data_IF_785028459056
#
_entry.id   IF_785028459056
#
_cell.length_a   1.000
_cell.length_b   1.000
_cell.length_c   1.000
_cell.angle_alpha   90.00
_cell.angle_beta   90.00
_cell.angle_gamma   90.00
#
_symmetry.space_group_name_H-M   'P 1'
#
loop_
_entity.id
_entity.type
_entity.pdbx_description
1 polymer ?
#
# COMPACT_ATOMS: atom_id res chain seq x y z
N UNK A 1 -12.99 -34.19 52.58
CA UNK A 1 -11.74 -33.34 52.50
C UNK A 1 -11.99 -33.90 50.68
N UNK A 2 -12.29 -32.45 50.19
CA UNK A 2 -12.13 -32.46 48.44
C UNK A 2 -11.54 -30.91 48.15
N UNK A 3 -10.26 -30.82 47.83
CA UNK A 3 -9.38 -30.04 47.11
C UNK A 3 -9.78 -29.53 45.81
N UNK A 4 -10.42 -28.21 45.71
CA UNK A 4 -10.60 -27.83 44.12
C UNK A 4 -9.01 -26.69 44.20
N UNK A 5 -8.35 -27.48 43.26
CA UNK A 5 -7.59 -26.64 42.58
C UNK A 5 -8.21 -25.85 41.63
N UNK A 6 -8.27 -24.68 42.44
CA UNK A 6 -8.08 -23.11 40.77
C UNK A 6 -6.95 -23.15 40.35
N UNK A 7 -6.93 -23.21 38.85
CA UNK A 7 -5.47 -22.61 38.27
C UNK A 7 -5.72 -20.93 38.29
N UNK A 8 -4.36 -20.60 39.21
CA UNK A 8 -4.10 -19.23 38.62
C UNK A 8 -3.70 -18.59 37.34
N UNK A 9 -4.37 -18.47 36.48
CA UNK A 9 -4.03 -17.67 35.26
C UNK A 9 -3.37 -16.21 35.77
N UNK A 10 -2.24 -16.13 35.57
CA UNK A 10 -0.95 -15.09 35.88
C UNK A 10 -1.04 -14.07 35.43
N UNK A 11 -2.52 -13.73 33.70
CA UNK A 11 -2.17 -12.92 32.51
C UNK A 11 -3.56 -11.80 32.81
N UNK A 12 -4.13 -11.77 32.84
CA UNK A 12 -5.25 -11.15 33.30
C UNK A 12 -4.86 -9.65 34.56
N UNK A 13 -5.06 -8.18 34.44
CA UNK A 13 -4.60 -7.51 35.58
C UNK A 13 -6.11 -6.28 36.12
N UNK A 14 -7.34 -7.18 35.18
CA UNK A 14 -8.08 -6.38 35.83
C UNK A 14 -9.36 -6.93 36.64
N UNK A 15 -8.96 -8.70 36.95
CA UNK A 15 -9.80 -9.62 37.88
C UNK A 15 -9.00 -9.95 38.60
N UNK A 16 -7.93 -9.39 39.63
CA UNK A 16 -6.99 -9.99 40.73
C UNK A 16 -8.49 -9.50 41.70
N UNK A 17 -9.11 -10.79 41.90
CA UNK A 17 -9.64 -11.07 43.23
C UNK A 17 -8.95 -11.50 44.77
N UNK A 18 -8.01 -9.75 44.59
CA UNK A 18 -7.55 -10.17 45.92
C UNK A 18 -7.44 -9.08 46.72
N UNK A 19 -8.78 -8.22 46.61
CA UNK A 19 -9.32 -7.57 47.73
C UNK A 19 -9.81 -8.03 49.02
N UNK A 20 -9.59 -9.61 49.07
CA UNK A 20 -9.85 -9.82 50.59
C UNK A 20 -8.37 -9.12 51.81
N UNK A 21 -9.09 -7.76 51.59
CA UNK A 21 -8.20 -6.99 52.88
C UNK A 21 -8.61 -8.22 53.80
N UNK A 22 -7.19 -8.50 54.65
CA UNK A 22 -6.93 -8.99 55.79
C UNK A 22 -7.91 -8.13 57.14
N UNK A 23 -8.36 -9.09 57.53
CA UNK A 23 -9.09 -8.52 58.51
C UNK A 23 -8.63 -7.45 60.24
N UNK A 24 -7.41 -8.07 59.55
CA UNK A 24 -6.07 -7.02 60.83
C UNK A 24 -5.65 -5.81 59.82
N UNK A 25 -5.53 -6.21 58.43
CA UNK A 25 -5.40 -4.96 57.87
C UNK A 25 -6.42 -3.52 57.71
N UNK A 26 -8.06 -4.08 57.61
CA UNK A 26 -9.26 -3.33 57.76
C UNK A 26 -8.97 -3.12 59.58
N UNK A 27 -8.75 -3.46 60.25
CA UNK A 27 -9.20 -3.27 61.46
C UNK A 27 -7.86 -2.45 61.89
N UNK A 28 -6.63 -2.05 61.11
CA UNK A 28 -5.62 -1.37 61.12
C UNK A 28 -5.87 -0.01 60.79
N UNK A 29 -6.80 0.04 59.48
CA UNK A 29 -7.21 0.75 59.13
C UNK A 29 -8.52 1.85 59.42
N UNK A 30 -9.16 1.48 60.35
CA UNK A 30 -10.22 1.47 61.07
C UNK A 30 -9.25 3.64 61.99
N UNK A 31 -10.32 4.23 61.72
CA UNK A 31 -9.60 5.38 62.38
C UNK A 31 -9.91 5.04 63.81
N UNK A 32 -8.51 5.20 65.31
CA UNK A 32 -9.09 5.11 66.39
C UNK A 32 -9.70 6.90 66.79
N UNK A 33 -11.01 6.43 67.64
CA UNK A 33 -11.88 6.92 68.48
C UNK A 33 -10.93 7.34 69.53
N UNK A 34 -10.10 8.06 69.59
CA UNK A 34 -9.41 8.90 70.64
C UNK A 34 -9.92 10.48 70.87
N UNK A 35 -10.60 10.79 71.95
CA UNK A 35 -10.68 12.19 72.51
C UNK A 35 -9.43 12.55 73.03
N UNK A 36 -9.28 13.86 72.25
CA UNK A 36 -8.28 15.17 72.33
C UNK A 36 -7.01 14.58 71.86
N UNK A 37 -6.83 16.09 70.99
CA UNK A 37 -5.21 16.30 70.42
C UNK A 37 -5.31 15.64 68.61
N UNK A 38 -6.59 16.32 67.81
CA UNK A 38 -6.71 15.77 66.48
C UNK A 38 -6.75 17.14 65.60
N UNK A 39 -5.48 17.89 65.84
CA UNK A 39 -5.57 19.32 64.65
C UNK A 39 -4.75 19.50 64.02
N UNK A 40 -2.97 18.52 64.40
CA UNK A 40 -2.01 18.23 63.62
C UNK A 40 -1.71 17.07 62.77
N UNK A 41 -2.33 16.13 62.80
CA UNK A 41 -2.38 14.78 61.86
C UNK A 41 -3.25 14.72 60.97
N UNK A 42 -4.43 15.42 60.91
CA UNK A 42 -5.22 15.77 59.72
C UNK A 42 -4.70 16.51 58.60
N UNK A 43 -4.03 17.96 59.31
CA UNK A 43 -3.50 18.67 58.54
C UNK A 43 -2.27 18.02 57.37
N UNK A 44 -1.05 17.09 57.91
CA UNK A 44 -0.48 16.50 57.14
C UNK A 44 -0.77 15.54 56.37
N UNK A 45 -1.68 14.49 56.42
CA UNK A 45 -2.41 13.92 55.73
C UNK A 45 -3.22 14.55 54.23
N UNK A 46 -3.65 15.42 54.41
CA UNK A 46 -4.37 16.33 53.44
C UNK A 46 -2.99 16.98 52.31
N UNK A 47 -1.73 17.38 52.91
CA UNK A 47 -0.82 18.27 52.63
C UNK A 47 -0.15 16.59 51.60
N UNK A 48 0.15 15.83 51.96
CA UNK A 48 0.52 14.85 51.06
C UNK A 48 -0.68 14.32 50.20
N UNK A 49 -1.38 14.07 50.53
CA UNK A 49 -2.48 13.97 49.22
C UNK A 49 -3.12 14.88 48.41
N UNK A 50 -2.37 15.89 48.51
CA UNK A 50 -2.82 17.02 47.55
C UNK A 50 -1.57 17.14 46.82
N UNK A 51 -0.30 17.08 47.45
CA UNK A 51 0.86 17.07 46.29
C UNK A 51 0.74 15.52 45.79
N UNK A 52 0.04 13.98 45.94
CA UNK A 52 0.11 13.21 45.08
C UNK A 52 -0.80 13.26 43.89
N UNK A 53 -1.95 14.14 44.38
CA UNK A 53 -2.84 14.67 43.15
C UNK A 53 -2.38 15.54 42.15
N UNK A 54 -1.53 16.86 42.87
CA UNK A 54 -1.18 17.38 42.12
C UNK A 54 0.35 16.78 41.00
N UNK A 55 0.99 15.70 41.52
CA UNK A 55 1.81 14.68 40.77
C UNK A 55 1.26 13.76 39.69
N UNK A 56 -0.33 13.20 40.50
CA UNK A 56 -0.75 12.59 39.32
C UNK A 56 -1.53 13.43 37.70
N UNK A 57 -2.30 14.95 38.52
CA UNK A 57 -2.58 15.77 36.91
C UNK A 57 -1.38 15.78 36.13
N UNK A 58 0.21 16.00 36.91
CA UNK A 58 1.19 16.41 35.75
C UNK A 58 1.68 15.23 35.33
N UNK A 59 1.85 14.46 35.44
CA UNK A 59 1.81 12.92 34.81
C UNK A 59 0.75 12.86 34.22
N UNK A 60 -0.52 13.06 34.31
CA UNK A 60 -1.69 12.85 32.98
C UNK A 60 -1.75 14.24 32.15
N UNK A 61 -1.12 15.21 31.96
CA UNK A 61 -0.84 16.28 31.02
C UNK A 61 -0.02 16.18 30.04
N UNK A 62 1.13 15.47 31.08
CA UNK A 62 2.53 14.78 30.07
C UNK A 62 2.57 14.18 29.33
N UNK A 63 1.50 13.28 29.87
CA UNK A 63 1.20 11.92 29.04
C UNK A 63 0.20 12.03 27.59
N UNK A 64 -0.69 12.81 27.87
CA UNK A 64 -1.69 13.27 27.12
C UNK A 64 -1.23 13.92 25.85
N UNK A 65 0.14 15.38 26.43
CA UNK A 65 0.84 16.16 25.46
C UNK A 65 1.69 14.76 24.37
N UNK A 66 2.32 13.96 24.82
CA UNK A 66 2.83 13.00 24.59
C UNK A 66 2.80 12.33 23.41
N UNK A 67 1.07 11.77 23.42
CA UNK A 67 -0.03 10.95 22.90
C UNK A 67 -0.17 11.71 21.80
N UNK A 68 -1.00 13.33 21.70
CA UNK A 68 -0.67 13.82 20.80
C UNK A 68 0.18 14.69 19.77
N UNK A 69 1.46 14.75 20.13
CA UNK A 69 2.44 15.03 19.42
C UNK A 69 3.11 13.47 18.55
N UNK A 70 2.86 12.41 19.32
CA UNK A 70 3.39 11.60 18.45
C UNK A 70 2.47 11.11 17.70
N UNK A 71 0.76 11.36 17.64
CA UNK A 71 -0.53 11.04 17.13
C UNK A 71 -0.70 11.64 15.62
N UNK A 72 0.36 13.03 16.14
CA UNK A 72 0.82 14.31 14.64
C UNK A 72 2.08 13.96 13.96
N UNK A 73 2.63 13.51 14.69
CA UNK A 73 3.94 13.04 13.84
C UNK A 73 3.35 11.99 12.87
N UNK A 74 2.75 11.04 13.31
CA UNK A 74 1.89 9.83 12.90
C UNK A 74 1.68 9.98 11.54
N UNK A 75 0.99 10.76 11.96
CA UNK A 75 -0.37 11.44 10.19
C UNK A 75 0.59 12.07 9.56
N UNK A 76 1.70 13.02 9.99
CA UNK A 76 2.26 13.43 9.05
C UNK A 76 3.38 11.88 8.04
N UNK A 77 3.75 11.24 9.17
CA UNK A 77 4.27 10.01 8.64
C UNK A 77 3.45 9.34 7.85
N UNK A 78 2.20 8.95 7.42
CA UNK A 78 1.33 8.22 6.71
C UNK A 78 1.13 9.06 5.92
N UNK A 79 0.78 10.54 5.71
CA UNK A 79 0.36 11.45 4.26
C UNK A 79 1.63 11.35 3.56
N UNK A 80 3.05 11.21 3.85
CA UNK A 80 4.19 11.43 3.27
C UNK A 80 4.46 9.95 2.57
N UNK A 81 3.57 8.73 3.28
CA UNK A 81 3.85 7.33 2.80
C UNK A 81 2.54 7.51 1.78
N UNK A 82 1.89 8.34 2.10
CA UNK A 82 0.83 7.83 0.89
C UNK A 82 1.28 8.77 -0.29
N UNK A 83 1.70 9.72 -0.08
CA UNK A 83 2.60 10.72 -1.59
C UNK A 83 3.31 9.81 -1.88
N UNK A 84 4.07 8.93 -1.29
CA UNK A 84 5.44 7.98 -1.76
C UNK A 84 4.35 7.39 -2.39
N UNK A 85 3.58 6.75 -2.34
CA UNK A 85 3.08 5.37 -2.76
C UNK A 85 2.11 5.63 -4.00
N UNK A 86 1.62 6.85 -3.97
CA UNK A 86 0.83 7.48 -5.30
C UNK A 86 1.90 7.63 -6.71
N UNK A 87 3.02 8.24 -6.13
CA UNK A 87 3.83 8.84 -6.93
C UNK A 87 4.59 7.35 -7.58
N UNK A 88 4.01 6.55 -6.79
CA UNK A 88 5.22 5.08 -7.51
C UNK A 88 4.05 4.71 -7.78
N UNK A 89 2.96 4.23 -7.78
CA UNK A 89 1.53 3.80 -8.62
C UNK A 89 1.49 4.64 -10.01
N UNK A 90 1.86 5.94 -10.13
CA UNK A 90 1.78 6.40 -11.07
C UNK A 90 3.22 6.17 -12.08
N UNK A 91 4.30 5.52 -11.78
CA UNK A 91 5.66 5.26 -12.37
C UNK A 91 5.44 3.68 -12.82
N UNK A 92 4.29 2.84 -12.00
CA UNK A 92 4.14 1.65 -12.24
C UNK A 92 3.51 1.29 -13.25
N UNK A 93 2.15 2.45 -13.30
CA UNK A 93 1.50 2.71 -14.58
C UNK A 93 2.43 2.94 -15.76
N UNK A 94 2.93 3.93 -15.63
CA UNK A 94 4.20 4.51 -16.44
C UNK A 94 4.89 2.77 -17.53
N UNK A 95 5.55 2.33 -16.50
CA UNK A 95 6.22 1.21 -16.57
C UNK A 95 5.22 0.15 -17.71
N UNK A 96 4.17 -0.10 -16.95
CA UNK A 96 3.52 -0.90 -17.80
C UNK A 96 2.91 -0.55 -19.01
N UNK A 97 3.01 0.52 -19.37
CA UNK A 97 2.91 1.59 -20.56
C UNK A 97 4.08 0.89 -22.08
N UNK A 98 5.22 0.89 -21.03
CA UNK A 98 6.32 0.77 -21.98
C UNK A 98 6.54 -0.71 -22.35
N UNK A 99 5.93 -1.68 -21.34
CA UNK A 99 5.94 -2.89 -21.52
C UNK A 99 5.22 -3.54 -22.53
N UNK A 100 3.99 -2.69 -22.13
CA UNK A 100 3.08 -3.04 -23.93
C UNK A 100 3.34 -2.57 -24.96
N UNK A 101 4.31 -1.44 -25.00
CA UNK A 101 4.66 -1.26 -26.21
C UNK A 101 5.95 -1.97 -26.84
N UNK A 102 6.64 -2.75 -26.06
CA UNK A 102 7.74 -3.65 -25.83
C UNK A 102 7.21 -4.89 -26.45
N UNK A 103 6.25 -5.03 -26.04
CA UNK A 103 5.62 -6.82 -26.47
C UNK A 103 4.72 -6.02 -27.80
N UNK A 104 4.21 -5.09 -28.08
CA UNK A 104 3.74 -5.00 -29.44
C UNK A 104 4.60 -4.78 -30.44
N UNK A 105 5.54 -4.47 -30.27
CA UNK A 105 7.36 -4.28 -31.21
C UNK A 105 7.70 -5.20 -31.73
N UNK A 106 7.68 -6.42 -30.59
CA UNK A 106 7.95 -7.87 -30.63
C UNK A 106 7.06 -8.35 -31.83
N UNK A 107 5.55 -8.25 -31.38
CA UNK A 107 5.00 -8.86 -32.20
C UNK A 107 4.87 -8.74 -33.59
N UNK A 108 5.04 -7.14 -33.73
CA UNK A 108 5.36 -6.54 -35.30
C UNK A 108 6.63 -6.81 -36.17
N UNK A 109 7.99 -7.50 -34.75
CA UNK A 109 8.95 -8.04 -35.58
C UNK A 109 8.90 -9.12 -35.77
N UNK A 110 8.23 -10.10 -35.10
CA UNK A 110 7.78 -11.74 -35.52
C UNK A 110 6.92 -11.62 -36.98
N UNK A 111 6.20 -10.76 -37.01
CA UNK A 111 5.30 -10.64 -38.03
C UNK A 111 6.11 -10.39 -39.30
N UNK A 112 6.91 -9.35 -39.31
CA UNK A 112 8.06 -8.78 -40.36
C UNK A 112 8.80 -10.17 -40.64
N UNK A 113 9.43 -10.84 -39.87
CA UNK A 113 10.40 -12.01 -39.55
C UNK A 113 9.49 -13.27 -40.68
N UNK A 114 8.34 -13.36 -40.05
CA UNK A 114 7.66 -14.05 -40.93
C UNK A 114 7.27 -13.70 -42.10
N UNK A 115 7.29 -11.95 -42.62
CA UNK A 115 7.36 -12.19 -43.89
C UNK A 115 8.62 -12.32 -44.69
N UNK A 116 9.66 -11.94 -44.37
CA UNK A 116 10.86 -12.11 -44.65
C UNK A 116 11.32 -13.09 -44.91
N UNK A 117 10.74 -14.05 -44.09
CA UNK A 117 11.15 -15.68 -44.66
C UNK A 117 10.57 -15.96 -45.75
N UNK A 118 9.65 -15.49 -45.95
CA UNK A 118 8.41 -15.89 -47.57
C UNK A 118 9.67 -15.46 -48.34
N UNK A 119 9.45 -14.49 -48.12
CA UNK A 119 10.74 -13.74 -49.03
C UNK A 119 11.89 -14.22 -49.70
N UNK A 120 12.67 -14.72 -48.25
CA UNK A 120 13.93 -15.54 -48.38
C UNK A 120 13.63 -16.78 -49.21
N UNK A 121 12.68 -17.82 -49.16
CA UNK A 121 12.49 -18.72 -49.65
C UNK A 121 11.87 -18.83 -51.41
N UNK A 122 11.42 -17.54 -51.80
CA UNK A 122 10.94 -16.75 -53.04
C UNK A 122 12.11 -16.80 -53.48
N UNK A 123 13.32 -16.37 -53.20
CA UNK A 123 14.61 -15.74 -53.90
C UNK A 123 15.16 -17.37 -53.68
N UNK A 124 15.65 -17.96 -52.64
CA UNK A 124 15.98 -19.32 -52.70
C UNK A 124 14.95 -20.27 -54.13
N UNK A 125 14.20 -20.07 -54.17
CA UNK A 125 13.27 -20.53 -55.25
C UNK A 125 13.28 -20.08 -56.26
N UNK A 126 13.87 -18.46 -56.94
CA UNK A 126 14.15 -18.06 -58.35
C UNK A 126 15.33 -18.37 -59.01
N UNK A 127 16.05 -18.14 -57.79
CA UNK A 127 17.62 -18.82 -58.77
C UNK A 127 17.67 -20.82 -58.51
N UNK A 128 17.08 -21.39 -58.05
CA UNK A 128 16.90 -22.34 -57.65
C UNK A 128 16.28 -22.79 -59.43
N UNK A 129 15.01 -21.82 -59.90
CA UNK A 129 14.52 -21.98 -60.87
C UNK A 129 15.59 -21.61 -62.06
N UNK A 130 16.30 -20.73 -61.87
CA UNK A 130 16.97 -19.95 -62.70
C UNK A 130 18.14 -21.09 -62.96
N UNK A 131 18.77 -21.46 -62.14
CA UNK A 131 19.92 -22.83 -62.21
C UNK A 131 19.09 -24.01 -63.18
N UNK A 132 17.82 -24.65 -62.82
CA UNK A 132 17.19 -25.77 -63.34
C UNK A 132 16.84 -25.67 -64.62
N UNK A 133 16.38 -24.16 -64.79
CA UNK A 133 15.94 -23.89 -66.63
C UNK A 133 17.49 -23.88 -67.37
N UNK A 134 18.32 -23.30 -66.87
CA UNK A 134 19.64 -23.16 -67.18
C UNK A 134 20.27 -24.41 -67.95
N UNK A 135 19.57 -25.16 -67.15
CA UNK A 135 20.23 -26.72 -67.09
C UNK A 135 18.86 -28.13 -67.63
N UNK A 136 18.14 -27.30 -68.28
CA UNK A 136 16.95 -28.22 -68.96
C UNK A 136 16.50 -29.31 -68.43
N UNK A 137 15.86 -29.09 -67.19
CA UNK A 137 14.88 -30.01 -66.65
C UNK A 137 13.67 -29.74 -66.43
N UNK A 138 12.57 -29.70 -67.05
CA UNK A 138 10.99 -29.12 -66.88
C UNK A 138 10.42 -29.64 -65.09
N UNK A 139 9.27 -28.81 -64.92
CA UNK A 139 8.22 -29.21 -64.80
C UNK A 139 7.83 -28.01 -63.42
N UNK A 140 6.02 -28.11 -63.79
CA UNK A 140 4.97 -27.44 -62.86
C UNK A 140 5.10 -27.30 -61.35
N UNK A 141 4.81 -26.22 -61.00
CA UNK A 141 4.10 -25.86 -59.48
C UNK A 141 3.07 -24.47 -59.69
N UNK A 142 1.77 -24.68 -58.90
CA UNK A 142 1.25 -23.83 -58.34
C UNK A 142 1.09 -23.14 -57.52
N UNK A 143 0.35 -21.70 -57.51
CA UNK A 143 0.48 -20.90 -56.28
C UNK A 143 -0.53 -20.88 -54.97
N UNK A 144 0.14 -20.50 -53.96
CA UNK A 144 -0.77 -20.50 -52.71
C UNK A 144 -0.98 -18.92 -52.32
N UNK A 145 -2.43 -18.79 -52.63
CA UNK A 145 -2.94 -17.65 -51.84
C UNK A 145 -3.03 -17.56 -50.27
N UNK A 146 -2.48 -16.81 -50.07
CA UNK A 146 -2.36 -16.22 -48.56
C UNK A 146 -3.38 -15.04 -47.99
N UNK A 147 -4.38 -16.34 -46.72
CA UNK A 147 -5.18 -15.35 -46.15
C UNK A 147 -4.94 -14.87 -44.96
N UNK A 148 -5.13 -13.89 -44.57
CA UNK A 148 -4.36 -12.76 -43.31
C UNK A 148 -5.64 -13.61 -41.87
N UNK A 149 -5.52 -13.96 -40.92
CA UNK A 149 -6.43 -13.10 -39.89
C UNK A 149 -5.95 -12.11 -39.29
N UNK A 150 -7.34 -12.16 -38.75
CA UNK A 150 -7.59 -10.26 -37.85
C UNK A 150 -7.06 -10.04 -36.76
N UNK A 151 -6.43 -9.13 -36.00
CA UNK A 151 -5.90 -8.49 -34.92
C UNK A 151 -6.98 -8.34 -34.00
N UNK A 152 -7.26 -9.29 -32.86
CA UNK A 152 -7.77 -8.70 -31.48
C UNK A 152 -7.20 -7.94 -31.26
N UNK A 153 -7.57 -6.90 -30.85
CA UNK A 153 -7.24 -5.40 -29.84
C UNK A 153 -7.62 -6.15 -28.83
N UNK A 154 -6.21 -6.29 -27.76
CA UNK A 154 -6.75 -6.17 -25.93
C UNK A 154 -6.51 -5.17 -25.14
N UNK A 155 -7.32 -4.79 -25.25
CA UNK A 155 -7.67 -3.30 -24.38
C UNK A 155 -6.73 -3.29 -23.21
N UNK A 156 -5.68 -2.70 -23.16
CA UNK A 156 -4.89 -2.16 -22.38
C UNK A 156 -5.77 -1.61 -20.99
N UNK A 157 -5.80 -2.14 -19.92
CA UNK A 157 -6.55 -2.45 -18.73
C UNK A 157 -5.20 -2.47 -18.07
N UNK A 158 -4.81 -0.79 -17.19
CA UNK A 158 -4.03 -0.71 -16.04
C UNK A 158 -5.02 -2.09 -14.84
N UNK A 159 -4.29 -2.57 -14.17
CA UNK A 159 -5.77 -2.41 -12.60
C UNK A 159 -6.82 -1.29 -12.21
N UNK A 160 -7.87 -2.08 -12.29
CA UNK A 160 -9.00 -0.41 -12.04
C UNK A 160 -8.83 -0.21 -10.76
N UNK A 161 -7.91 -1.37 -9.57
CA UNK A 161 -8.42 -1.58 -8.19
C UNK A 161 -6.79 -0.23 -8.14
N UNK A 162 -5.82 -0.23 -8.43
CA UNK A 162 -4.72 0.11 -8.62
C UNK A 162 -5.48 2.24 -9.06
N UNK A 163 -5.93 2.41 -10.01
CA UNK A 163 -6.49 3.24 -10.55
C UNK A 163 -7.62 4.29 -9.66
N UNK A 164 -8.29 3.44 -8.68
CA UNK A 164 -9.19 3.80 -8.14
C UNK A 164 -8.82 4.06 -6.73
N UNK A 165 -7.87 3.44 -6.33
CA UNK A 165 -6.95 3.90 -4.96
C UNK A 165 -6.19 5.25 -5.20
N UNK A 166 -5.37 5.48 -6.19
CA UNK A 166 -4.71 6.59 -6.79
C UNK A 166 -5.70 7.69 -7.01
N UNK A 167 -6.41 7.68 -7.31
CA UNK A 167 -7.69 8.97 -7.33
C UNK A 167 -8.22 9.29 -5.72
N UNK A 168 -8.59 8.00 -4.97
CA UNK A 168 -8.48 7.71 -3.79
C UNK A 168 -7.53 9.09 -2.68
N UNK A 169 -6.73 8.65 -3.54
CA UNK A 169 -5.45 9.53 -2.37
C UNK A 169 -5.32 10.98 -2.90
N UNK A 170 -5.52 11.55 -3.78
CA UNK A 170 -4.96 12.43 -4.89
C UNK A 170 -6.14 13.36 -4.15
N UNK A 171 -7.78 12.36 -3.90
CA UNK A 171 -8.85 13.92 -3.44
C UNK A 171 -8.87 13.64 -2.40
N UNK A 172 -7.85 13.55 -1.42
CA UNK A 172 -7.93 13.62 -0.15
C UNK A 172 -6.57 14.99 0.19
N UNK A 173 -5.57 14.35 -0.79
CA UNK A 173 -4.30 15.13 -0.44
C UNK A 173 -5.16 16.53 -0.91
N UNK A 174 -5.84 16.74 -2.01
CA UNK A 174 -6.45 18.33 -2.54
C UNK A 174 -7.12 18.54 -1.33
N UNK A 175 -8.30 17.98 -0.83
CA UNK A 175 -8.76 18.04 0.19
C UNK A 175 -8.19 18.43 1.48
N UNK A 176 -7.45 18.11 1.77
CA UNK A 176 -6.72 18.84 3.38
C UNK A 176 -5.32 20.06 2.83
N UNK A 177 -5.17 20.33 1.57
CA UNK A 177 -4.68 21.51 1.70
C UNK A 177 -4.76 22.61 2.71
N UNK A 178 -3.38 23.43 3.63
CA UNK A 178 -3.57 24.06 3.88
C UNK A 178 -4.57 25.84 3.90
N UNK A 179 -4.65 25.54 2.43
CA UNK A 179 -5.63 26.62 1.57
C UNK A 179 -6.81 26.95 2.07
N UNK A 180 -7.46 25.12 2.35
CA UNK A 180 -8.58 25.09 2.20
C UNK A 180 -9.15 24.98 4.07
N UNK A 181 -8.38 24.93 4.77
CA UNK A 181 -8.35 25.32 6.21
C UNK A 181 -8.46 26.08 7.27
N UNK A 182 -7.88 27.30 5.95
CA UNK A 182 -8.18 28.97 6.29
C UNK A 182 -9.19 29.29 5.98
N UNK A 183 -10.76 28.86 5.20
CA UNK A 183 -11.88 29.06 5.03
C UNK A 183 -13.10 29.01 5.80
N UNK A 184 -12.57 28.13 7.27
CA UNK A 184 -13.84 27.48 7.92
C UNK A 184 -13.57 28.29 9.52
N UNK A 185 -12.50 29.17 9.79
CA UNK A 185 -12.31 29.68 11.00
C UNK A 185 -13.34 31.08 11.22
N UNK A 186 -14.51 31.28 11.13
CA UNK A 186 -15.41 32.17 11.22
C UNK A 186 -17.25 31.11 11.54
N UNK A 187 -17.12 30.66 12.57
CA UNK A 187 -18.78 30.51 13.90
C UNK A 187 -18.07 30.22 15.29
N UNK A 188 -17.98 30.98 16.13
CA UNK A 188 -19.26 31.34 16.98
C UNK A 188 -20.38 30.80 17.16
N UNK A 189 -20.76 30.27 18.34
CA UNK A 189 -20.55 30.99 19.37
C UNK A 189 -20.86 29.88 20.84
N UNK A 190 -20.26 30.78 21.61
CA UNK A 190 -21.36 30.05 23.29
C UNK A 190 -20.76 28.80 23.74
N UNK A 191 -19.96 28.49 25.11
CA UNK A 191 -20.73 28.59 26.13
C UNK A 191 -19.11 28.47 27.36
N UNK A 192 -19.20 29.86 27.65
CA UNK A 192 -18.54 29.77 28.95
C UNK A 192 -19.48 29.09 30.23
N UNK A 193 -19.08 27.85 30.08
CA UNK A 193 -19.10 27.47 32.22
C UNK A 193 -18.55 25.86 31.92
N UNK A 194 -17.92 25.80 33.09
CA UNK A 194 -17.48 24.62 33.32
C UNK A 194 -15.99 24.27 33.31
N UNK A 195 -14.70 25.41 33.78
CA UNK A 195 -13.49 25.18 33.33
C UNK A 195 -12.52 23.93 34.05
N UNK A 196 -12.89 22.88 34.32
CA UNK A 196 -12.21 21.69 34.99
C UNK A 196 -12.04 20.59 34.35
N UNK A 197 -13.21 20.32 33.65
CA UNK A 197 -13.18 18.72 32.66
C UNK A 197 -13.17 19.04 31.07
N UNK A 198 -13.13 20.33 30.79
CA UNK A 198 -13.49 20.76 29.49
C UNK A 198 -11.90 20.59 28.70
N UNK A 199 -11.27 20.72 29.25
CA UNK A 199 -9.61 20.40 29.11
C UNK A 199 -9.40 18.72 28.22
N UNK A 200 -10.05 18.38 29.25
CA UNK A 200 -9.38 16.59 29.40
C UNK A 200 -10.86 16.35 27.96
N UNK A 201 -11.49 17.10 28.51
CA UNK A 201 -12.46 16.62 26.55
C UNK A 201 -12.04 17.31 25.52
N UNK A 202 -11.21 18.27 25.25
CA UNK A 202 -10.63 18.96 24.41
C UNK A 202 -9.78 17.63 23.92
N UNK A 203 -8.91 17.35 24.51
CA UNK A 203 -7.69 16.86 24.35
C UNK A 203 -8.37 15.62 23.85
N UNK A 204 -9.47 14.90 24.57
CA UNK A 204 -10.28 13.74 23.64
C UNK A 204 -10.35 13.40 22.50
N UNK A 205 -11.19 14.47 22.30
CA UNK A 205 -11.56 15.16 21.02
C UNK A 205 -10.47 15.25 19.96
N UNK A 206 -9.06 15.90 20.08
CA UNK A 206 -8.50 16.10 19.43
C UNK A 206 -7.17 14.69 18.86
N UNK A 207 -7.25 14.02 20.03
CA UNK A 207 -7.06 12.37 19.75
C UNK A 207 -7.62 11.64 19.27
N UNK A 208 -8.94 11.62 19.52
CA UNK A 208 -10.18 10.79 18.22
C UNK A 208 -10.35 10.88 16.86
N UNK A 209 -10.05 12.81 16.80
CA UNK A 209 -9.84 13.17 15.20
C UNK A 209 -8.95 12.75 14.87
N UNK A 210 -7.61 12.66 15.06
CA UNK A 210 -6.10 12.29 15.07
C UNK A 210 -6.41 11.53 14.66
N UNK A 211 -6.50 9.92 15.49
CA UNK A 211 -6.69 8.60 15.14
C UNK A 211 -8.19 8.27 13.88
N UNK A 212 -9.02 9.11 13.86
CA UNK A 212 -9.90 8.77 12.27
C UNK A 212 -9.28 9.30 11.34
N UNK A 213 -8.15 10.11 11.80
CA UNK A 213 -7.22 10.74 10.33
C UNK A 213 -6.00 9.62 9.90
N UNK A 214 -5.74 9.13 11.06
CA UNK A 214 -4.78 8.01 11.01
C UNK A 214 -5.19 6.68 10.44
N UNK A 215 -6.60 6.40 10.71
CA UNK A 215 -7.52 5.08 10.12
C UNK A 215 -7.79 5.34 8.84
N UNK A 216 -8.03 6.50 8.20
CA UNK A 216 -8.64 6.64 7.06
C UNK A 216 -7.45 6.83 5.89
N UNK A 217 -6.41 7.42 6.66
CA UNK A 217 -4.94 7.18 5.93
C UNK A 217 -4.14 6.03 5.92
N UNK A 218 -4.40 4.99 6.65
CA UNK A 218 -4.15 3.89 6.64
C UNK A 218 -4.89 2.62 5.94
N UNK A 219 -6.10 3.34 5.73
CA UNK A 219 -7.26 2.31 4.58
C UNK A 219 -6.43 2.93 3.18
N UNK A 220 -6.54 4.14 2.75
CA UNK A 220 -5.57 4.69 1.83
C UNK A 220 -4.15 3.86 1.13
N UNK A 221 -3.57 4.07 2.58
CA UNK A 221 -2.95 3.13 2.11
C UNK A 221 -2.68 1.28 1.86
N UNK A 222 -3.28 1.01 2.51
CA UNK A 222 -3.90 -0.54 2.18
C UNK A 222 -4.44 -0.22 1.14
N UNK A 223 -5.50 -0.08 0.42
CA UNK A 223 -5.97 0.11 -0.99
C UNK A 223 -4.87 0.51 -1.66
N UNK A 224 -3.89 0.98 -2.00
CA UNK A 224 -2.57 1.22 -2.60
C UNK A 224 -1.89 -0.20 -2.62
N UNK A 225 -1.54 -0.12 -1.62
CA UNK A 225 -0.50 -1.56 -1.31
C UNK A 225 -0.96 -2.72 -1.90
N UNK A 226 -2.58 -3.14 -1.87
CA UNK A 226 -3.23 -3.95 -2.78
C UNK A 226 -2.82 -3.60 -4.49
N UNK A 227 -3.14 -2.52 -4.52
CA UNK A 227 -3.28 -2.24 -5.79
C UNK A 227 -1.96 -2.46 -6.58
N UNK A 228 -1.12 -1.83 -6.20
CA UNK A 228 0.63 -2.01 -6.15
C UNK A 228 1.04 -3.61 -6.54
N UNK A 229 0.72 -4.12 -5.63
CA UNK A 229 0.94 -5.62 -5.68
C UNK A 229 0.39 -6.26 -6.70
N UNK A 230 -0.64 -6.01 -6.95
CA UNK A 230 -2.20 -6.77 -8.29
C UNK A 230 -1.25 -6.26 -9.68
N UNK A 231 -0.73 -4.53 -9.38
CA UNK A 231 0.30 -4.45 -10.77
C UNK A 231 1.66 -5.10 -10.98
N UNK A 232 2.22 -4.94 -10.22
CA UNK A 232 3.57 -5.53 -10.15
C UNK A 232 3.71 -7.26 -10.67
N UNK A 233 2.11 -8.09 -9.85
CA UNK A 233 2.34 -9.79 -10.46
C UNK A 233 1.56 -9.36 -11.96
N UNK A 234 0.65 -8.42 -12.45
CA UNK A 234 0.80 -8.63 -13.68
C UNK A 234 1.16 -7.85 -14.23
N UNK A 235 2.39 -7.11 -14.31
CA UNK A 235 3.84 -7.00 -15.08
C UNK A 235 4.71 -7.81 -14.81
N UNK A 236 4.82 -8.64 -13.83
CA UNK A 236 5.49 -9.46 -14.11
C UNK A 236 5.55 -10.98 -15.03
N UNK A 237 4.15 -11.34 -15.23
CA UNK A 237 3.22 -12.33 -16.29
C UNK A 237 3.72 -11.07 -17.68
N UNK A 238 3.46 -10.14 -17.94
CA UNK A 238 3.73 -9.29 -18.88
C UNK A 238 5.05 -9.60 -19.33
N UNK A 239 6.54 -9.50 -18.30
CA UNK A 239 7.72 -9.24 -18.74
C UNK A 239 8.04 -11.01 -18.80
N UNK A 240 7.42 -12.02 -18.37
CA UNK A 240 7.73 -12.87 -19.12
C UNK A 240 7.35 -13.80 -20.53
N UNK A 241 6.16 -12.73 -20.92
CA UNK A 241 5.17 -13.16 -21.93
C UNK A 241 6.72 -12.10 -23.47
N UNK A 242 6.81 -11.27 -22.85
CA UNK A 242 7.95 -10.49 -23.91
C UNK A 242 8.95 -11.32 -23.71
N UNK A 243 9.76 -11.91 -22.60
CA UNK A 243 11.03 -12.81 -22.67
C UNK A 243 10.76 -13.80 -23.53
N UNK A 244 9.47 -14.50 -23.46
CA UNK A 244 9.40 -15.63 -24.81
C UNK A 244 9.43 -15.43 -25.96
N UNK A 245 8.62 -14.01 -26.23
CA UNK A 245 8.63 -13.62 -27.66
C UNK A 245 9.68 -12.93 -28.12
N UNK A 246 10.54 -12.41 -27.11
CA UNK A 246 11.86 -11.97 -27.64
C UNK A 246 13.15 -13.00 -27.75
N UNK A 247 12.90 -14.31 -27.24
CA UNK A 247 13.86 -15.31 -27.46
C UNK A 247 13.44 -15.99 -28.65
N UNK A 248 12.34 -16.07 -29.01
CA UNK A 248 11.79 -16.71 -30.31
C UNK A 248 12.22 -15.93 -31.22
N UNK A 249 11.92 -14.75 -31.23
CA UNK A 249 12.12 -13.31 -32.18
C UNK A 249 13.96 -13.73 -32.63
N UNK A 250 14.60 -13.71 -31.63
CA UNK A 250 15.65 -13.71 -31.83
C UNK A 250 16.66 -14.85 -32.76
N UNK A 251 16.03 -16.48 -32.11
CA UNK A 251 16.15 -17.13 -32.62
C UNK A 251 15.46 -17.58 -34.14
N UNK A 252 14.59 -17.14 -34.47
CA UNK A 252 14.08 -16.60 -35.83
C UNK A 252 14.87 -16.02 -37.14
N UNK A 253 15.08 -14.35 -36.04
CA UNK A 253 16.19 -13.39 -37.10
C UNK A 253 17.84 -14.09 -37.19
N UNK A 254 18.09 -14.93 -35.91
CA UNK A 254 19.62 -15.56 -36.19
C UNK A 254 19.39 -16.18 -37.57
N UNK A 255 18.29 -17.34 -37.74
CA UNK A 255 18.15 -18.23 -39.01
C UNK A 255 17.90 -17.43 -40.24
N UNK A 256 17.24 -16.21 -40.34
CA UNK A 256 17.16 -15.61 -41.20
C UNK A 256 18.60 -15.00 -41.58
N UNK A 257 19.03 -14.54 -40.96
CA UNK A 257 20.35 -13.65 -41.09
C UNK A 257 21.96 -14.89 -42.02
N UNK A 258 20.82 -16.33 -41.29
CA UNK A 258 22.26 -17.24 -41.68
C UNK A 258 21.73 -17.64 -42.95
N UNK A 259 20.80 -17.59 -43.65
CA UNK A 259 20.22 -17.80 -44.56
C UNK A 259 20.41 -16.72 -46.03
N UNK A 260 20.27 -15.52 -45.63
CA UNK A 260 20.63 -14.35 -45.96
C UNK A 260 22.45 -14.43 -46.67
N UNK A 261 23.02 -14.67 -45.55
CA UNK A 261 24.33 -14.68 -45.33
C UNK A 261 24.70 -16.14 -46.86
N UNK A 262 23.96 -17.38 -46.54
CA UNK A 262 24.36 -18.17 -47.54
C UNK A 262 23.89 -17.79 -49.34
N UNK A 263 22.40 -16.96 -49.25
CA UNK A 263 22.44 -16.29 -50.44
C UNK A 263 23.39 -15.44 -51.33
N UNK A 264 23.79 -14.80 -50.78
CA UNK A 264 25.02 -13.16 -50.76
C UNK A 264 26.32 -14.19 -51.41
N UNK A 265 26.05 -15.50 -50.87
CA UNK A 265 28.45 -15.65 -51.09
C UNK A 265 28.03 -16.14 -52.34
N UNK A 266 26.70 -16.82 -52.67
CA UNK A 266 26.69 -17.50 -54.40
C UNK A 266 26.98 -16.41 -55.37
#
# INVERSE_FOLDING_TARGET
MAGQHYLSDTKNPFFELEDDIDDETFLKSAPTRASGSSYNYVNNFDNELEVKRQQLMQRRKEIEERTIHSSERSISLLRDSEQIGAATAEELIRQREQLERTEKRLDDINSTLRFSQKHIQGIKSVFGSLKNYLSGKSLDTPVPSTKLPESTSFGSTSSPTLSSSLDQVQTNMANNHPSLKFRGLVDDDDDEDQKTNSSTNNITKVLEKNLDEMSGSLARLKGLAIGLSEEIESQSDLIDNITDKTERTDITLQKQNKDLTYLLKK
#
